data_IF_888541585613
#
_entry.id   IF_888541585613
#
_cell.length_a   1.000
_cell.length_b   1.000
_cell.length_c   1.000
_cell.angle_alpha   90.00
_cell.angle_beta   90.00
_cell.angle_gamma   90.00
#
_symmetry.space_group_name_H-M   'P 1'
#
loop_
_entity.id
_entity.type
_entity.pdbx_description
1 polymer ?
#
# COMPACT_ATOMS: atom_id res chain seq x y z
N UNK A 1 11.61 -11.60 13.89
CA UNK A 1 11.20 -10.18 14.27
C UNK A 1 10.24 -9.50 13.19
N UNK A 2 10.10 -9.93 12.01
CA UNK A 2 9.22 -9.55 11.16
C UNK A 2 7.68 -9.74 11.12
N UNK A 3 7.21 -10.28 12.05
CA UNK A 3 5.83 -10.79 12.45
C UNK A 3 5.24 -9.29 12.98
N UNK A 4 5.95 -8.46 13.44
CA UNK A 4 5.11 -7.20 14.38
C UNK A 4 4.51 -6.37 12.95
N UNK A 5 5.53 -6.42 11.50
CA UNK A 5 5.14 -5.73 10.38
C UNK A 5 3.44 -6.03 9.86
N UNK A 6 2.86 -7.15 10.68
CA UNK A 6 1.44 -7.16 10.49
C UNK A 6 0.72 -6.19 10.99
N UNK A 7 1.71 -5.62 11.82
CA UNK A 7 0.22 -4.43 12.47
C UNK A 7 0.45 -3.33 11.81
N UNK A 8 1.30 -3.60 10.91
CA UNK A 8 1.01 -2.09 9.75
C UNK A 8 0.35 -2.10 9.48
N UNK A 9 -0.93 -3.20 9.19
CA UNK A 9 -1.98 -3.55 8.84
C UNK A 9 -2.92 -2.34 9.60
N UNK A 10 -2.88 -2.12 10.09
CA UNK A 10 -3.71 -0.76 11.46
C UNK A 10 -3.59 0.22 11.06
N UNK A 11 -2.67 0.44 10.10
CA UNK A 11 -2.56 2.18 9.75
C UNK A 11 -3.00 2.66 8.67
N UNK A 12 -3.54 1.85 7.68
CA UNK A 12 -4.81 2.19 6.77
C UNK A 12 -5.88 2.18 7.17
N UNK A 13 -6.20 1.09 8.11
CA UNK A 13 -7.56 1.12 8.51
C UNK A 13 -7.95 2.00 9.33
N UNK A 14 -6.79 2.73 10.55
CA UNK A 14 -7.20 3.64 11.36
C UNK A 14 -7.71 4.96 10.03
N UNK A 15 -6.79 5.04 9.53
CA UNK A 15 -6.79 6.40 8.61
C UNK A 15 -8.16 5.95 7.54
N UNK A 16 -8.73 5.14 7.58
CA UNK A 16 -9.73 4.72 6.39
C UNK A 16 -10.68 5.27 7.81
N UNK A 17 -10.97 4.66 9.12
CA UNK A 17 -12.09 5.46 10.14
C UNK A 17 -11.68 7.05 10.41
N UNK A 18 -10.68 7.50 10.70
CA UNK A 18 -10.55 8.69 10.32
C UNK A 18 -11.15 9.68 9.41
N UNK A 19 -11.01 8.80 8.18
CA UNK A 19 -11.58 9.85 6.78
C UNK A 19 -12.63 9.92 7.39
N UNK A 20 -13.29 8.56 7.42
CA UNK A 20 -14.48 8.95 7.82
C UNK A 20 -15.72 9.77 8.87
N UNK A 21 -14.79 9.84 10.01
CA UNK A 21 -15.48 10.60 10.94
C UNK A 21 -15.43 12.58 10.74
N UNK A 22 -14.01 12.52 10.11
CA UNK A 22 -13.67 14.06 9.85
C UNK A 22 -14.04 15.18 8.27
N UNK A 23 -14.71 13.96 7.63
CA UNK A 23 -14.99 13.85 6.08
C UNK A 23 -14.32 14.66 5.26
N UNK A 24 -12.80 14.46 5.49
CA UNK A 24 -11.73 14.83 4.35
C UNK A 24 -12.06 14.55 3.10
N UNK A 25 -12.34 15.81 2.24
CA UNK A 25 -12.59 15.68 0.70
C UNK A 25 -11.65 15.04 0.16
N UNK A 26 -10.58 14.69 0.51
CA UNK A 26 -9.64 13.72 -0.01
C UNK A 26 -9.12 12.37 0.71
N UNK A 27 -9.82 11.78 1.08
CA UNK A 27 -9.88 10.41 1.53
C UNK A 27 -9.61 9.77 0.89
N UNK A 28 -9.88 9.45 -0.17
CA UNK A 28 -9.08 8.33 -0.87
C UNK A 28 -7.57 8.38 -1.22
N UNK A 29 -7.23 9.33 -1.39
CA UNK A 29 -5.61 9.99 -1.51
C UNK A 29 -4.91 9.54 -0.46
N UNK A 30 -5.92 10.05 0.75
CA UNK A 30 -4.97 9.46 2.20
C UNK A 30 -5.24 8.08 2.34
N UNK A 31 -6.39 7.97 2.29
CA UNK A 31 -6.27 6.04 2.22
C UNK A 31 -5.24 5.43 1.57
N UNK A 32 -5.15 5.67 0.04
CA UNK A 32 -4.19 5.44 -1.08
C UNK A 32 -2.56 5.44 -0.55
N UNK A 33 -2.07 7.18 -0.11
CA UNK A 33 -0.69 6.82 0.38
C UNK A 33 -0.72 5.87 1.80
N UNK A 34 -1.74 5.91 2.53
CA UNK A 34 -1.56 4.91 3.76
C UNK A 34 -1.64 3.72 3.48
N UNK A 35 -2.01 3.21 2.51
CA UNK A 35 -2.07 1.55 1.89
C UNK A 35 -0.42 1.50 1.37
N UNK A 36 -0.25 2.53 0.49
CA UNK A 36 0.84 2.40 -0.46
C UNK A 36 2.09 2.04 0.57
N UNK A 37 2.37 3.00 1.77
CA UNK A 37 3.42 3.43 2.81
C UNK A 37 3.58 1.79 3.50
N UNK A 38 2.69 1.26 3.17
CA UNK A 38 2.43 0.03 4.24
C UNK A 38 2.43 -1.43 3.36
N UNK A 39 2.35 -1.49 2.12
CA UNK A 39 1.82 -2.81 1.60
C UNK A 39 2.96 -3.76 1.36
N UNK A 40 4.38 -3.25 0.76
CA UNK A 40 5.50 -4.20 1.06
C UNK A 40 6.02 -4.67 2.07
N UNK A 41 6.74 -4.04 3.34
CA UNK A 41 6.23 -4.42 4.30
C UNK A 41 5.30 -5.33 5.07
N UNK A 42 4.27 -5.48 4.58
CA UNK A 42 3.10 -5.84 5.11
C UNK A 42 3.00 -7.16 4.46
N UNK A 43 2.99 -7.49 3.01
CA UNK A 43 3.53 -8.25 2.20
C UNK A 43 4.48 -9.27 2.61
N UNK A 44 5.45 -8.68 2.93
CA UNK A 44 6.93 -9.35 3.46
C UNK A 44 6.31 -10.29 4.63
N UNK A 45 5.84 -9.51 5.60
CA UNK A 45 5.16 -9.45 7.06
C UNK A 45 4.31 -10.97 7.08
N UNK A 46 3.11 -10.48 5.79
CA UNK A 46 2.45 -12.05 5.52
C UNK A 46 3.15 -13.56 4.81
N UNK A 47 4.47 -13.15 4.31
CA UNK A 47 4.98 -14.54 3.75
C UNK A 47 5.64 -15.41 4.61
N UNK A 48 5.39 -14.52 5.85
CA UNK A 48 5.63 -15.62 6.99
C UNK A 48 4.42 -16.80 7.33
N UNK A 49 3.32 -16.57 7.28
CA UNK A 49 2.31 -17.34 7.61
C UNK A 49 2.27 -18.10 6.67
N UNK A 50 3.01 -18.22 6.17
CA UNK A 50 2.71 -19.52 5.10
C UNK A 50 3.63 -21.10 6.01
N UNK A 51 3.88 -21.04 6.75
CA UNK A 51 4.62 -22.07 8.13
C UNK A 51 3.50 -22.26 9.00
N UNK A 52 2.23 -21.88 8.44
CA UNK A 52 1.30 -21.87 9.70
C UNK A 52 -0.01 -22.96 9.12
N UNK A 53 -0.53 -24.22 9.90
CA UNK A 53 -1.19 -25.02 8.78
C UNK A 53 -2.83 -24.34 8.32
N UNK A 54 -2.91 -24.88 6.85
CA UNK A 54 -4.44 -24.37 6.66
C UNK A 54 -4.76 -22.42 6.10
N UNK A 55 -5.23 -21.29 7.15
CA UNK A 55 -5.50 -20.00 7.70
C UNK A 55 -4.05 -19.24 7.17
N UNK A 56 -2.82 -20.05 7.67
CA UNK A 56 -1.73 -19.05 7.84
C UNK A 56 -1.34 -19.61 6.21
N UNK A 57 -1.56 -20.73 5.49
CA UNK A 57 -0.65 -20.96 4.18
C UNK A 57 -1.32 -20.26 3.07
N UNK A 58 -3.31 -19.33 3.29
CA UNK A 58 -3.77 -18.73 2.65
C UNK A 58 -3.02 -17.80 2.59
N UNK A 59 -3.30 -16.81 4.26
CA UNK A 59 -2.90 -15.82 4.37
C UNK A 59 -0.83 -15.22 3.71
N UNK A 60 0.00 -16.44 4.18
CA UNK A 60 1.09 -16.58 3.57
C UNK A 60 1.21 -16.65 1.95
N UNK A 61 -0.07 -16.91 1.15
CA UNK A 61 0.17 -16.81 -0.26
C UNK A 61 -0.32 -15.09 -1.03
N UNK A 62 -0.91 -15.21 -0.29
CA UNK A 62 -1.34 -13.58 -0.37
C UNK A 62 -0.46 -12.81 -0.14
N UNK A 63 0.28 -12.64 0.99
CA UNK A 63 1.37 -11.86 1.17
C UNK A 63 2.64 -11.97 -0.11
N UNK A 64 2.99 -13.37 -0.23
CA UNK A 64 4.11 -13.37 -1.36
C UNK A 64 3.54 -13.02 -2.49
N UNK A 65 2.04 -12.80 -2.81
CA UNK A 65 1.53 -12.24 -4.47
C UNK A 65 1.91 -10.64 -4.18
N UNK A 66 1.48 -10.24 -2.71
CA UNK A 66 1.92 -8.93 -2.32
C UNK A 66 2.86 -8.30 -2.31
N UNK A 67 3.99 -9.30 -1.86
CA UNK A 67 5.70 -8.95 -1.78
C UNK A 67 6.25 -9.32 -3.04
N UNK A 68 6.01 -10.14 -3.94
CA UNK A 68 6.50 -9.88 -4.84
C UNK A 68 6.01 -9.01 -5.88
N UNK A 69 4.53 -8.33 -5.65
CA UNK A 69 4.67 -7.14 -6.70
C UNK A 69 4.60 -6.00 -6.07
N UNK A 70 4.73 -5.33 -4.90
CA UNK A 70 5.06 -4.10 -4.27
C UNK A 70 6.54 -4.48 -3.71
N UNK A 71 7.13 -5.48 -3.76
CA UNK A 71 8.38 -5.38 -2.92
C UNK A 71 9.41 -5.25 -4.30
N UNK A 72 9.11 -6.08 -5.62
CA UNK A 72 10.34 -5.81 -6.37
C UNK A 72 10.75 -4.48 -7.37
N UNK A 73 9.98 -3.03 -7.39
CA UNK A 73 10.70 -2.17 -7.70
C UNK A 73 11.43 -1.26 -6.74
N UNK A 74 11.48 -1.61 -5.62
CA UNK A 74 12.47 -1.04 -4.64
C UNK A 74 13.87 -1.80 -4.82
N UNK A 75 13.24 -3.21 -4.80
CA UNK A 75 14.40 -3.93 -5.01
C UNK A 75 15.66 -3.79 -5.63
N UNK A 76 14.80 -3.73 -7.49
CA UNK A 76 15.34 -3.09 -8.68
C UNK A 76 16.33 -1.64 -8.52
N UNK A 77 15.58 -0.91 -7.44
CA UNK A 77 16.36 0.39 -7.57
C UNK A 77 17.59 0.29 -6.41
N UNK A 78 17.74 -0.33 -5.20
CA UNK A 78 18.34 -0.42 -4.40
C UNK A 78 19.59 -1.30 -5.15
N UNK A 79 19.50 -2.59 -6.03
CA UNK A 79 20.39 -3.60 -6.79
C UNK A 79 20.74 -2.54 -7.66
N UNK A 80 20.08 -1.48 -8.48
CA UNK A 80 20.66 -0.91 -9.53
C UNK A 80 21.91 0.26 -9.07
N UNK A 81 22.22 0.45 -7.84
CA UNK A 81 23.48 1.06 -7.01
C UNK A 81 24.42 0.17 -7.02
N UNK A 82 24.53 -0.93 -7.10
CA UNK A 82 25.66 -1.69 -6.66
C UNK A 82 25.40 -2.31 -5.30
N UNK A 83 24.79 -1.37 -4.78
CA UNK A 83 25.04 -1.96 -3.11
C UNK A 83 23.39 -3.61 -2.13
N UNK A 84 23.76 -4.17 -3.41
CA UNK A 84 23.20 -5.50 -3.27
C UNK A 84 24.05 -6.26 -3.93
N UNK A 85 25.03 -7.08 -3.19
CA UNK A 85 25.53 -8.17 -4.25
C UNK A 85 24.44 -9.36 -4.51
N UNK A 86 24.35 -9.59 -5.97
CA UNK A 86 23.04 -10.81 -6.60
C UNK A 86 23.22 -12.25 -5.96
N UNK A 87 24.43 -12.35 -5.55
CA UNK A 87 24.20 -13.55 -4.84
C UNK A 87 24.39 -13.99 -3.03
N UNK A 88 24.64 -12.41 -2.78
CA UNK A 88 24.45 -12.12 -0.89
C UNK A 88 23.21 -11.86 -0.72
N UNK A 89 22.77 -12.85 0.58
CA UNK A 89 21.57 -12.16 1.23
C UNK A 89 21.08 -11.03 2.11
N UNK A 90 20.03 -9.93 1.80
CA UNK A 90 19.92 -9.03 1.61
C UNK A 90 19.85 -8.45 3.02
N UNK A 91 20.75 -7.61 3.42
CA UNK A 91 21.08 -6.86 4.72
C UNK A 91 19.73 -6.62 5.43
N UNK A 92 19.88 -6.72 6.83
CA UNK A 92 18.82 -5.60 7.41
C UNK A 92 18.65 -4.01 7.08
N UNK A 93 19.86 -3.17 6.87
CA UNK A 93 19.82 -1.98 6.36
C UNK A 93 19.10 -1.85 4.70
N UNK A 94 19.72 -3.12 4.04
CA UNK A 94 18.90 -2.91 2.96
C UNK A 94 17.71 -3.25 2.64
N UNK A 95 16.99 -4.06 3.03
CA UNK A 95 15.72 -4.20 3.16
C UNK A 95 15.21 -3.09 3.53
N UNK A 96 15.50 -2.24 4.52
CA UNK A 96 14.42 -1.18 5.12
C UNK A 96 14.66 -0.18 4.50
N UNK A 97 15.94 -0.13 3.67
CA UNK A 97 15.99 0.96 1.86
C UNK A 97 15.31 0.57 1.40
N UNK A 98 14.64 -1.02 0.75
CA UNK A 98 13.83 -1.04 -0.07
C UNK A 98 12.55 -1.08 0.21
N UNK A 99 12.34 -1.17 1.54
CA UNK A 99 11.16 -0.73 2.12
C UNK A 99 10.25 0.28 2.08
N UNK A 100 11.19 1.25 2.32
CA UNK A 100 11.27 2.94 2.69
C UNK A 100 11.16 2.83 1.17
N UNK A 101 11.87 2.90 -0.19
CA UNK A 101 11.37 3.34 -1.78
C UNK A 101 10.29 2.75 -2.26
N UNK A 102 10.38 1.40 -1.81
CA UNK A 102 8.36 0.68 -2.02
C UNK A 102 7.32 1.53 -1.82
N UNK A 103 7.51 2.05 0.06
CA UNK A 103 6.46 3.03 0.57
C UNK A 103 6.53 4.14 -0.35
N UNK A 104 7.42 5.24 -0.80
CA UNK A 104 7.41 5.83 -1.77
C UNK A 104 6.85 5.64 -3.25
N UNK A 105 7.06 4.84 -3.95
CA UNK A 105 6.38 4.34 -4.90
C UNK A 105 4.99 4.07 -5.31
N UNK A 106 4.84 2.99 -3.96
CA UNK A 106 3.41 2.59 -4.25
C UNK A 106 2.91 3.81 -3.63
N UNK A 107 3.33 4.57 -2.56
CA UNK A 107 2.41 5.59 -1.46
C UNK A 107 2.03 6.44 -2.90
N UNK A 108 2.64 6.67 -3.61
CA UNK A 108 2.46 8.15 -4.39
C UNK A 108 1.29 7.44 -5.64
N UNK A 109 1.95 6.31 -5.92
CA UNK A 109 0.86 5.63 -7.45
C UNK A 109 -0.54 5.55 -6.88
N UNK A 110 -0.79 4.75 -5.30
CA UNK A 110 -1.72 4.41 -4.59
C UNK A 110 -2.54 6.37 -4.72
N UNK A 111 -1.68 6.95 -4.11
CA UNK A 111 -2.04 8.18 -4.16
C UNK A 111 -2.70 8.71 -4.94
N UNK A 112 -2.42 9.06 -6.38
CA UNK A 112 -2.77 9.28 -7.41
C UNK A 112 -4.30 8.47 -7.78
N UNK A 113 -4.58 7.28 -7.98
CA UNK A 113 -5.55 6.55 -7.69
C UNK A 113 -6.42 7.06 -7.29
N UNK A 114 -5.93 7.29 -5.72
CA UNK A 114 -7.40 7.89 -4.74
C UNK A 114 -7.45 9.27 -5.22
N UNK A 115 -6.77 9.94 -5.75
CA UNK A 115 -6.83 11.37 -6.35
C UNK A 115 -7.91 11.50 -7.08
N UNK A 116 -7.48 10.77 -8.41
CA UNK A 116 -8.95 10.54 -9.33
C UNK A 116 -9.86 9.86 -9.29
N UNK A 117 -10.46 9.51 -8.16
CA UNK A 117 -11.63 9.04 -7.37
C UNK A 117 -12.01 10.12 -6.75
N UNK A 118 -11.63 10.80 -5.76
CA UNK A 118 -11.80 11.92 -5.15
C UNK A 118 -12.10 13.14 -6.10
N UNK A 119 -11.44 13.38 -7.59
CA UNK A 119 -12.01 14.64 -8.51
C UNK A 119 -13.21 14.25 -8.89
N UNK A 120 -13.07 12.41 -9.57
CA UNK A 120 -14.50 12.00 -10.32
C UNK A 120 -15.62 12.48 -9.14
N UNK A 121 -15.55 11.51 -7.90
CA UNK A 121 -16.37 12.15 -7.17
C UNK A 121 -16.86 13.52 -6.93
N UNK A 122 -16.61 14.16 -6.81
CA UNK A 122 -16.54 15.68 -6.62
C UNK A 122 -17.17 16.55 -7.89
N UNK A 123 -16.55 15.86 -8.90
CA UNK A 123 -17.46 16.45 -10.22
C UNK A 123 -18.48 15.88 -10.26
N UNK A 124 -18.98 14.79 -9.96
CA UNK A 124 -20.07 14.19 -9.71
C UNK A 124 -21.49 14.67 -9.27
N UNK A 125 -20.96 15.12 -7.74
CA UNK A 125 -21.66 15.94 -6.55
C UNK A 125 -22.14 17.14 -7.73
N UNK A 126 -20.89 17.82 -8.14
CA UNK A 126 -21.15 19.45 -8.56
C UNK A 126 -22.48 19.22 -9.90
N UNK A 127 -22.02 18.49 -10.69
CA UNK A 127 -22.80 18.19 -11.77
C UNK A 127 -24.06 17.65 -11.59
N UNK A 128 -24.54 17.19 -10.33
CA UNK A 128 -25.74 16.50 -9.79
C UNK A 128 -26.67 18.22 -8.96
N UNK A 129 -25.40 18.68 -8.34
CA UNK A 129 -25.95 19.91 -7.73
C UNK A 129 -26.83 21.26 -8.88
N UNK A 130 -25.82 21.00 -9.88
CA UNK A 130 -25.66 22.48 -11.23
C UNK A 130 -27.51 22.27 -11.79
N UNK A 131 -27.28 20.85 -12.16
CA UNK A 131 -28.50 19.97 -13.38
C UNK A 131 -29.35 19.15 -12.69
N UNK A 132 -30.11 19.15 -11.65
CA UNK A 132 -31.14 18.41 -10.97
C UNK A 132 -32.28 17.99 -11.80
N UNK A 133 -32.13 18.64 -13.14
CA UNK A 133 -33.26 18.40 -13.58
C UNK A 133 -33.29 17.21 -14.93
N UNK A 134 -31.70 17.12 -15.26
CA UNK A 134 -31.52 16.72 -16.47
C UNK A 134 -31.33 15.39 -16.47
N UNK A 135 -31.45 14.68 -15.90
CA UNK A 135 -31.33 13.00 -15.59
C UNK A 135 -33.12 12.37 -15.29
N UNK A 136 -33.84 12.34 -16.12
CA UNK A 136 -35.35 11.60 -15.90
C UNK A 136 -34.99 10.92 -17.78
#
# INVERSE_FOLDING_TARGET
MSHYLVLLALIPLSCFELCKQIRFAYKNTICGIAIGLVIAPLGHALVHFTSVPVIGKFLGLIGLSIHLIHGWPGYACVMSTGLIEPSAGVTALQLASIHLLNGLLCGSIYALIGYVFDVRRRNRIFTRKIFPKLIY
#
